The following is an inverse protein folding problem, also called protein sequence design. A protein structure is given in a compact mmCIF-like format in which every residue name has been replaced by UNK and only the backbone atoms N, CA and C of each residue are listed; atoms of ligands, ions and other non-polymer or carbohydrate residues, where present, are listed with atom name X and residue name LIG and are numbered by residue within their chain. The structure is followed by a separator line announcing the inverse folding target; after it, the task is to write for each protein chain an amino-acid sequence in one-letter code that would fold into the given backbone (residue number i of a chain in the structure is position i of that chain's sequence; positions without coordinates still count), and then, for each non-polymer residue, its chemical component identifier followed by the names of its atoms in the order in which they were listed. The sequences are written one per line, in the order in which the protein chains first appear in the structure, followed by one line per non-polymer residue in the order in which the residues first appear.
data_IF_012067139493
#
_entry.id   IF_012067139493
#
_cell.length_a   1.000
_cell.length_b   1.000
_cell.length_c   1.000
_cell.angle_alpha   90.00
_cell.angle_beta   90.00
_cell.angle_gamma   90.00
#
_symmetry.space_group_name_H-M   'P 1'
#
loop_
_entity.id
_entity.type
_entity.pdbx_description
1 polymer ?
#
# COMPACT_ATOMS: atom_id res chain seq x y z
N UNK A 1 -3.70 -7.89 -10.77
CA UNK A 1 -3.51 -6.40 -10.33
C UNK A 1 -2.30 -6.82 -9.00
N UNK A 2 -1.25 -5.44 -8.74
CA UNK A 2 -0.83 -5.35 -8.35
C UNK A 2 -1.14 -4.30 -7.10
N UNK A 3 -0.99 -3.88 -6.10
CA UNK A 3 -1.75 -3.25 -5.25
C UNK A 3 -0.01 -3.31 -4.14
N UNK A 4 0.15 -2.03 -3.57
CA UNK A 4 0.82 -1.32 -2.32
C UNK A 4 0.37 -1.79 -1.14
N UNK A 5 0.24 -1.61 -0.17
CA UNK A 5 -0.51 -1.23 1.61
C UNK A 5 1.06 -0.33 2.12
N UNK A 6 0.54 0.96 2.71
CA UNK A 6 1.57 1.47 3.59
C UNK A 6 1.07 1.57 4.62
N UNK A 7 1.76 1.21 5.97
CA UNK A 7 1.18 0.22 7.24
C UNK A 7 1.64 2.11 7.96
N UNK A 8 1.17 2.28 8.63
CA UNK A 8 1.11 3.34 9.79
C UNK A 8 2.63 2.65 10.33
N UNK A 9 3.45 3.80 11.38
CA UNK A 9 4.44 3.98 11.87
C UNK A 9 4.08 3.21 13.43
N UNK A 10 5.14 2.47 13.82
CA UNK A 10 4.66 2.23 15.32
C UNK A 10 4.80 3.42 16.50
N UNK A 11 6.03 3.91 16.17
CA UNK A 11 6.74 5.48 16.58
C UNK A 11 7.11 6.25 15.88
N UNK A 12 7.89 7.39 16.45
CA UNK A 12 7.95 8.67 15.54
C UNK A 12 9.84 8.80 14.77
N UNK A 13 9.51 9.09 13.50
CA UNK A 13 11.22 9.18 13.12
C UNK A 13 12.08 10.69 13.74
N UNK A 14 12.95 9.94 14.15
CA UNK A 14 14.08 11.37 14.63
C UNK A 14 13.95 12.86 13.61
N UNK A 15 14.05 13.99 14.22
CA UNK A 15 14.20 15.01 13.65
C UNK A 15 15.14 14.75 12.24
N UNK A 16 15.22 15.71 11.46
CA UNK A 16 15.98 15.65 10.30
C UNK A 16 17.08 16.00 10.83
N UNK A 17 18.33 16.24 10.02
CA UNK A 17 19.80 16.38 10.04
C UNK A 17 20.74 15.55 11.24
N UNK A 18 19.79 14.42 11.81
CA UNK A 18 20.52 13.33 12.35
C UNK A 18 21.97 12.39 11.37
N UNK A 19 22.55 11.59 12.07
CA UNK A 19 23.38 10.73 11.36
C UNK A 19 21.86 9.80 11.24
N UNK A 20 22.40 8.99 9.61
CA UNK A 20 21.85 8.09 8.89
C UNK A 20 21.50 6.64 9.89
N UNK A 21 20.06 6.36 10.23
CA UNK A 21 19.66 5.39 10.90
C UNK A 21 19.98 3.87 10.09
N UNK A 22 20.34 3.22 10.81
CA UNK A 22 20.39 1.72 10.11
C UNK A 22 19.27 1.22 9.84
N UNK A 23 18.77 -0.02 9.10
CA UNK A 23 18.08 -0.73 9.06
C UNK A 23 17.64 -1.07 9.82
N UNK A 24 17.93 -2.01 10.92
CA UNK A 24 17.96 -2.61 11.99
C UNK A 24 17.13 -1.30 12.83
N UNK A 25 17.96 -0.14 13.29
CA UNK A 25 17.40 1.21 13.98
C UNK A 25 16.13 1.32 13.64
N UNK A 26 16.13 1.32 12.08
CA UNK A 26 14.84 1.78 11.47
C UNK A 26 13.61 0.91 11.67
N UNK A 27 14.01 -0.24 11.61
CA UNK A 27 12.93 -1.54 12.13
C UNK A 27 12.28 -0.99 13.67
N UNK A 28 13.03 -1.24 14.45
CA UNK A 28 13.15 -0.78 15.83
C UNK A 28 12.16 0.46 16.28
N UNK A 29 12.65 1.09 15.36
CA UNK A 29 11.99 3.00 16.04
C UNK A 29 10.71 3.07 15.01
N UNK A 30 10.51 2.88 13.62
CA UNK A 30 9.93 3.49 13.20
C UNK A 30 9.24 2.19 11.79
N UNK A 31 9.60 1.05 12.09
CA UNK A 31 9.05 -0.05 10.93
C UNK A 31 7.39 -0.04 11.46
N UNK A 32 6.54 -0.87 10.84
CA UNK A 32 5.28 -1.36 11.22
C UNK A 32 5.57 -2.30 12.12
N UNK A 33 4.03 -1.88 12.95
CA UNK A 33 3.66 -2.67 14.19
C UNK A 33 3.33 -4.18 13.58
N UNK A 34 3.85 -5.20 14.48
CA UNK A 34 3.63 -6.98 14.09
C UNK A 34 2.29 -7.37 14.09
N UNK A 35 1.65 -6.23 15.13
CA UNK A 35 -0.03 -6.85 14.66
C UNK A 35 -0.81 -5.56 13.87
N UNK A 36 -0.04 -4.78 13.03
CA UNK A 36 -0.58 -4.22 12.04
C UNK A 36 -0.66 -4.93 10.77
N UNK A 37 0.52 -5.63 10.60
CA UNK A 37 0.86 -6.58 9.54
C UNK A 37 -0.20 -8.13 9.36
N UNK A 38 -0.19 -8.15 11.12
CA UNK A 38 -0.78 -9.52 11.43
C UNK A 38 -2.35 -8.94 10.85
N UNK A 39 -2.63 -8.16 11.06
CA UNK A 39 -4.11 -7.56 10.77
C UNK A 39 -4.56 -7.14 9.19
N UNK A 40 -3.50 -6.49 8.50
CA UNK A 40 -3.42 -6.15 7.34
C UNK A 40 -3.50 -7.93 6.07
N UNK A 41 -2.40 -8.64 6.82
CA UNK A 41 -2.56 -9.77 6.53
C UNK A 41 -4.08 -10.57 6.51
N UNK A 42 -4.17 -11.05 7.28
CA UNK A 42 -6.28 -11.89 7.88
C UNK A 42 -6.91 -10.79 7.05
N UNK A 43 -6.93 -10.13 6.98
CA UNK A 43 -7.91 -8.65 6.27
C UNK A 43 -7.94 -8.71 5.08
N UNK A 44 -6.88 -8.57 3.85
CA UNK A 44 -6.41 -8.89 2.71
C UNK A 44 -6.99 -10.37 2.25
N UNK A 45 -6.17 -11.41 2.96
CA UNK A 45 -6.25 -12.97 2.71
C UNK A 45 -8.22 -13.18 2.94
N UNK A 46 -8.86 -12.47 4.07
CA UNK A 46 -10.56 -13.22 4.28
C UNK A 46 -11.10 -12.46 2.62
N UNK A 47 -10.67 -11.26 2.40
CA UNK A 47 -11.19 -10.47 0.90
C UNK A 47 -10.51 -11.37 0.22
N UNK A 48 -10.00 -11.62 0.02
CA UNK A 48 -9.60 -12.50 -1.53
C UNK A 48 -8.40 -11.86 -1.93
N UNK A 49 -7.90 -11.08 -1.38
CA UNK A 49 -6.39 -10.78 -1.69
C UNK A 49 -5.09 -11.46 -1.52
N UNK A 50 -4.55 -11.80 -2.30
CA UNK A 50 -3.04 -12.66 -1.63
C UNK A 50 -2.36 -11.80 -1.74
N UNK A 51 -1.52 -12.02 -0.07
CA UNK A 51 -0.26 -10.98 0.09
C UNK A 51 0.76 -11.75 -0.38
N UNK A 52 1.86 -10.92 -1.34
CA UNK A 52 2.71 -11.37 -2.34
C UNK A 52 4.55 -11.37 -1.65
N UNK A 53 4.24 -10.24 -0.73
CA UNK A 53 5.62 -9.85 -0.03
C UNK A 53 5.12 -8.75 1.30
N UNK A 54 6.06 -8.88 2.06
CA UNK A 54 5.91 -7.94 3.58
C UNK A 54 7.53 -7.50 3.77
N UNK A 55 7.62 -5.90 3.69
CA UNK A 55 8.53 -5.05 4.21
C UNK A 55 8.37 -4.53 5.46
N UNK A 56 8.23 -4.87 6.81
CA UNK A 56 8.14 -4.63 7.84
C UNK A 56 8.66 -3.37 8.56
N UNK A 57 10.04 -2.94 7.71
CA UNK A 57 11.02 -1.80 8.22
C UNK A 57 10.40 -0.61 6.97
N UNK A 58 10.49 -0.88 6.10
CA UNK A 58 9.97 0.32 5.15
C UNK A 58 8.13 0.13 4.70
N UNK A 59 7.52 -0.28 5.89
CA UNK A 59 6.25 -0.46 6.38
C UNK A 59 5.27 -0.91 5.09
N UNK A 60 5.75 -1.74 4.50
CA UNK A 60 5.11 -2.04 2.82
C UNK A 60 4.40 -3.44 2.99
N UNK A 61 3.71 -3.72 2.32
CA UNK A 61 2.63 -5.12 2.32
C UNK A 61 2.36 -4.99 0.82
N UNK A 62 3.15 -5.91 0.02
CA UNK A 62 2.27 -6.23 -1.70
C UNK A 62 1.41 -7.14 -1.89
N UNK A 63 0.25 -6.74 -2.28
CA UNK A 63 -0.95 -7.69 -2.44
C UNK A 63 -1.25 -7.60 -3.91
N UNK A 64 -1.69 -8.78 -4.31
CA UNK A 64 -2.57 -8.89 -5.52
C UNK A 64 -3.95 -9.68 -5.43
N UNK A 65 -4.58 -8.95 -6.38
CA UNK A 65 -5.97 -9.89 -6.87
C UNK A 65 -6.36 -9.17 -8.05
N UNK A 66 -7.88 -9.82 -8.55
CA UNK A 66 -8.35 -9.34 -9.60
C UNK A 66 -9.29 -7.83 -9.64
N UNK A 67 -9.27 -7.69 -10.68
CA UNK A 67 -9.57 -5.76 -10.89
C UNK A 67 -10.97 -5.87 -9.68
N UNK A 68 -12.12 -6.81 -10.26
CA UNK A 68 -13.17 -6.63 -9.08
C UNK A 68 -12.96 -6.85 -7.82
N UNK A 69 -12.18 -7.66 -7.44
CA UNK A 69 -12.09 -7.62 -6.04
C UNK A 69 -11.28 -6.97 -5.83
N UNK A 70 -10.35 -6.24 -5.60
CA UNK A 70 -9.60 -4.77 -5.33
C UNK A 70 -10.43 -3.65 -5.13
N UNK A 71 -10.75 -3.26 -6.16
CA UNK A 71 -12.37 -2.62 -6.23
C UNK A 71 -13.16 -2.59 -5.31
N UNK A 72 -14.15 -3.85 -5.04
CA UNK A 72 -14.40 -3.86 -3.73
C UNK A 72 -13.59 -3.78 -2.23
N UNK A 73 -12.48 -3.92 -2.12
CA UNK A 73 -12.06 -3.88 -1.44
C UNK A 73 -11.48 -2.42 -0.56
N UNK A 74 -10.97 -1.97 -1.58
CA UNK A 74 -10.49 -0.11 -1.60
C UNK A 74 -12.16 0.09 -1.89
N UNK A 75 -12.79 -0.05 -2.30
CA UNK A 75 -14.00 1.09 -2.71
C UNK A 75 -13.80 1.95 -3.75
N UNK A 76 -13.42 1.45 -4.49
CA UNK A 76 -12.81 2.20 -5.48
C UNK A 76 -13.29 1.80 -7.20
N UNK A 77 -12.99 2.88 -8.27
CA UNK A 77 -13.27 2.33 -9.62
C UNK A 77 -11.86 2.67 -10.34
N UNK A 78 -11.65 1.40 -11.13
CA UNK A 78 -10.19 2.08 -11.80
C UNK A 78 -10.85 1.73 -13.86
N UNK A 79 -11.26 3.36 -14.10
CA UNK A 79 -11.00 2.48 -15.35
C UNK A 79 -9.50 2.60 -16.73
N UNK A 80 -9.96 2.17 -17.58
CA UNK A 80 -9.12 2.48 -18.76
C UNK A 80 -8.87 3.53 -19.26
N UNK A 81 -7.81 4.81 -19.35
CA UNK A 81 -8.14 5.68 -19.90
C UNK A 81 -7.13 6.27 -21.20
N UNK A 82 -6.93 6.99 -21.57
CA UNK A 82 -5.40 7.35 -22.67
C UNK A 82 -5.26 8.62 -21.60
N UNK A 83 -4.29 9.06 -21.86
CA UNK A 83 -3.24 10.44 -21.38
C UNK A 83 -2.31 10.73 -22.63
N UNK A 84 -1.52 12.03 -22.25
CA UNK A 84 -1.08 11.87 -23.00
C UNK A 84 0.40 11.60 -21.91
N UNK A 85 1.33 10.95 -23.10
CA UNK A 85 2.84 10.54 -22.40
C UNK A 85 3.41 11.27 -21.63
N UNK A 86 4.07 11.17 -20.44
CA UNK A 86 5.10 12.04 -19.59
C UNK A 86 5.95 12.50 -20.58
N UNK A 87 6.97 12.03 -21.43
CA UNK A 87 7.63 12.38 -21.86
C UNK A 87 7.21 13.02 -23.27
N UNK A 88 6.24 13.13 -23.87
CA UNK A 88 5.55 14.20 -24.32
C UNK A 88 5.33 13.10 -26.37
N UNK A 89 5.62 12.02 -25.97
CA UNK A 89 5.79 11.13 -27.29
C UNK A 89 4.91 10.31 -27.82
N UNK A 90 3.25 10.46 -27.10
CA UNK A 90 2.14 10.49 -27.83
C UNK A 90 1.09 10.00 -26.58
N UNK A 91 0.60 9.23 -26.71
CA UNK A 91 -0.81 9.10 -25.65
C UNK A 91 0.09 7.50 -25.03
N UNK A 92 -0.47 7.48 -23.29
CA UNK A 92 -0.43 6.30 -22.97
C UNK A 92 -1.94 5.81 -22.03
N UNK A 93 -2.32 4.05 -22.31
CA UNK A 93 -3.30 3.73 -21.78
C UNK A 93 -2.65 3.22 -20.60
N UNK A 94 -3.75 3.58 -19.42
CA UNK A 94 -3.49 3.36 -17.81
C UNK A 94 -4.55 3.05 -17.47
N UNK A 95 -4.61 2.37 -16.50
CA UNK A 95 -5.90 2.29 -15.93
C UNK A 95 -5.74 3.62 -14.44
N UNK A 96 -6.70 4.87 -14.25
CA UNK A 96 -7.15 5.53 -13.61
C UNK A 96 -8.46 5.21 -12.61
N UNK A 97 -8.32 5.60 -11.13
CA UNK A 97 -8.95 5.61 -10.41
C UNK A 97 -10.35 6.77 -10.44
N UNK A 98 -10.99 6.43 -10.13
CA UNK A 98 -12.42 7.46 -9.95
C UNK A 98 -12.89 7.14 -8.50
N UNK A 99 -13.93 7.93 -8.30
CA UNK A 99 -14.41 8.11 -7.05
C UNK A 99 -13.58 8.04 -5.65
N UNK A 100 -13.95 7.30 -4.19
CA UNK A 100 -13.16 7.42 -2.86
C UNK A 100 -12.39 6.02 -2.93
N UNK A 101 -11.55 6.67 -2.09
CA UNK A 101 -10.45 5.20 -2.03
C UNK A 101 -10.93 5.03 -0.11
N UNK A 102 -11.01 4.05 0.00
CA UNK A 102 -11.03 3.06 1.24
C UNK A 102 -10.27 2.30 2.10
N UNK A 103 -10.36 1.81 2.98
CA UNK A 103 -10.23 0.19 3.70
C UNK A 103 -11.03 -0.38 3.97
N UNK A 104 -10.76 -1.59 3.97
CA UNK A 104 -11.60 -2.33 4.80
C UNK A 104 -11.61 -1.90 6.23
N UNK A 105 -13.00 -2.21 6.92
CA UNK A 105 -12.98 -1.70 8.40
C UNK A 105 -11.98 -1.77 9.44
N UNK A 106 -11.46 -2.92 9.78
CA UNK A 106 -10.49 -3.85 10.09
C UNK A 106 -9.36 -2.83 10.16
N UNK A 107 -8.76 -1.83 9.00
CA UNK A 107 -8.14 -1.34 8.62
C UNK A 107 -8.09 0.21 8.76
N UNK A 108 -9.10 0.58 9.49
CA UNK A 108 -9.38 1.98 9.07
C UNK A 108 -8.84 2.75 10.58
N UNK A 109 -7.93 2.49 11.21
CA UNK A 109 -6.77 3.08 12.04
C UNK A 109 -5.70 4.02 12.10
#
# INVERSE_FOLDING_TARGET
MEVTLVLRRRGELPPPGGAPLSREQLAATAGADPQDLELVRRTLVAAGVSVTAEDPVSRRVQAQGSLQTLERVFGTSLGLVESPAPDGTGTVTHRQRTGELSVPGPLAG
#
